data_IF_518271192661
#
_entry.id   IF_518271192661
#
_cell.length_a   1.000
_cell.length_b   1.000
_cell.length_c   1.000
_cell.angle_alpha   90.00
_cell.angle_beta   90.00
_cell.angle_gamma   90.00
#
_symmetry.space_group_name_H-M   'P 1'
#
loop_
_entity.id
_entity.type
_entity.pdbx_description
1 polymer ?
#
# COMPACT_ATOMS: atom_id res chain seq x y z
N UNK A 1 4.12 -21.02 -4.30
CA UNK A 1 5.09 -20.08 -3.23
C UNK A 1 5.02 -18.53 -3.58
N UNK A 2 4.28 -17.82 -2.79
CA UNK A 2 3.92 -16.70 -2.79
C UNK A 2 4.90 -15.31 -3.32
N UNK A 3 5.01 -14.76 -4.14
CA UNK A 3 6.09 -14.11 -4.68
C UNK A 3 5.32 -12.78 -4.57
N UNK A 4 6.27 -11.30 -5.28
CA UNK A 4 5.67 -10.34 -5.59
C UNK A 4 6.18 -10.30 -6.89
N UNK A 5 5.88 -9.57 -8.02
CA UNK A 5 5.99 -8.94 -9.13
C UNK A 5 6.53 -7.63 -8.78
N UNK A 6 8.02 -6.54 -8.98
CA UNK A 6 8.16 -5.55 -9.04
C UNK A 6 8.16 -4.88 -10.84
N UNK A 7 7.55 -4.05 -10.98
CA UNK A 7 7.64 -2.47 -12.14
C UNK A 7 8.42 -1.46 -11.11
N UNK A 8 9.22 -0.41 -11.87
CA UNK A 8 9.99 0.52 -11.87
C UNK A 8 9.37 1.48 -12.69
N UNK A 9 9.36 2.69 -12.10
CA UNK A 9 8.79 3.91 -12.93
C UNK A 9 9.70 4.12 -13.88
N UNK A 10 9.38 4.58 -15.08
CA UNK A 10 10.48 5.58 -15.82
C UNK A 10 10.23 6.36 -16.24
N UNK A 11 11.37 6.99 -15.63
CA UNK A 11 11.50 8.78 -15.88
C UNK A 11 11.29 9.13 -16.73
N UNK A 12 10.19 10.58 -16.57
CA UNK A 12 9.96 11.43 -17.91
C UNK A 12 9.02 11.14 -18.37
N UNK A 13 8.33 9.53 -17.97
CA UNK A 13 7.05 8.97 -18.61
C UNK A 13 6.21 8.71 -17.84
N UNK A 14 4.91 8.55 -18.06
CA UNK A 14 3.77 7.93 -17.06
C UNK A 14 3.60 6.15 -17.29
N UNK A 15 5.08 5.53 -17.18
CA UNK A 15 4.55 4.01 -17.25
C UNK A 15 5.91 3.83 -16.23
N UNK A 16 5.00 2.40 -15.56
CA UNK A 16 5.85 1.28 -14.76
C UNK A 16 5.65 0.05 -15.10
N UNK A 17 7.64 -0.32 -15.64
CA UNK A 17 7.89 -1.09 -16.35
C UNK A 17 8.51 -2.73 -15.64
N UNK A 18 7.96 -3.86 -16.04
CA UNK A 18 8.12 -4.99 -15.82
C UNK A 18 9.34 -5.08 -16.43
N UNK A 19 10.36 -6.24 -16.14
CA UNK A 19 11.14 -7.07 -16.44
C UNK A 19 12.45 -6.25 -16.66
N UNK A 20 13.28 -6.65 -17.76
CA UNK A 20 15.24 -6.08 -17.74
C UNK A 20 14.99 -4.62 -18.29
N UNK A 21 16.10 -3.72 -17.80
CA UNK A 21 16.98 -4.08 -16.61
C UNK A 21 16.70 -4.61 -15.47
N UNK A 22 15.61 -3.71 -14.83
CA UNK A 22 15.09 -3.89 -13.25
C UNK A 22 13.91 -4.24 -13.07
N UNK A 23 13.50 -5.65 -13.81
CA UNK A 23 11.99 -6.09 -13.08
C UNK A 23 12.47 -7.32 -11.84
N UNK A 24 12.29 -7.39 -10.86
CA UNK A 24 12.39 -8.61 -9.78
C UNK A 24 10.94 -8.92 -9.30
N UNK A 25 11.00 -10.32 -9.59
CA UNK A 25 10.03 -10.95 -8.19
C UNK A 25 10.63 -11.29 -7.49
N UNK A 26 10.28 -10.98 -5.99
CA UNK A 26 11.10 -11.14 -4.93
C UNK A 26 10.14 -12.37 -4.01
N UNK A 27 10.51 -13.05 -3.53
CA UNK A 27 10.01 -14.54 -3.37
C UNK A 27 9.79 -13.86 -1.71
N UNK A 28 8.54 -14.85 -1.00
CA UNK A 28 8.00 -14.87 -0.09
C UNK A 28 8.29 -15.95 0.88
N UNK A 29 8.61 -15.83 1.94
CA UNK A 29 9.06 -17.24 2.64
C UNK A 29 8.93 -16.72 3.99
N UNK A 30 8.52 -18.25 4.93
CA UNK A 30 8.50 -18.75 6.46
C UNK A 30 6.89 -18.23 7.10
N UNK A 31 6.31 -17.94 5.83
CA UNK A 31 5.01 -17.02 5.95
C UNK A 31 4.37 -18.04 7.23
N UNK A 32 3.16 -17.98 8.00
CA UNK A 32 2.57 -18.49 8.59
C UNK A 32 1.03 -19.17 8.12
N UNK A 33 0.86 -20.41 8.32
CA UNK A 33 0.13 -21.06 7.41
C UNK A 33 -1.67 -20.45 7.16
N UNK A 34 -1.97 -19.71 8.42
CA UNK A 34 -3.10 -19.14 8.33
C UNK A 34 -2.78 -17.60 7.71
N UNK A 35 -1.64 -17.37 6.80
CA UNK A 35 -1.48 -16.11 5.76
C UNK A 35 -2.73 -15.70 5.44
N UNK A 36 -3.00 -14.23 5.18
CA UNK A 36 -4.62 -14.00 4.06
C UNK A 36 -3.60 -13.48 2.97
N UNK A 37 -3.35 -14.03 2.07
CA UNK A 37 -2.77 -13.60 0.62
C UNK A 37 -3.91 -12.79 0.10
N UNK A 38 -4.68 -12.30 0.12
CA UNK A 38 -5.83 -11.56 -0.34
C UNK A 38 -5.69 -10.18 0.26
N UNK A 39 -5.18 -9.75 1.30
CA UNK A 39 -5.44 -8.67 2.15
C UNK A 39 -3.61 -8.37 2.29
N UNK A 40 -3.06 -7.73 1.62
CA UNK A 40 -1.23 -7.44 2.19
C UNK A 40 -1.31 -6.30 1.46
N UNK A 41 -0.24 -5.64 1.76
CA UNK A 41 0.74 -4.20 1.82
C UNK A 41 1.76 -4.08 1.80
N UNK A 42 2.76 -3.05 1.16
CA UNK A 42 4.07 -3.26 1.18
C UNK A 42 4.66 -1.67 1.65
N UNK A 43 5.99 -1.47 2.33
CA UNK A 43 6.64 -0.63 2.00
C UNK A 43 7.74 -0.34 2.49
N UNK A 44 8.22 0.58 1.89
CA UNK A 44 9.75 0.75 2.51
C UNK A 44 10.34 1.79 3.31
N UNK A 45 10.51 1.59 4.51
CA UNK A 45 10.44 2.23 6.04
C UNK A 45 12.14 2.92 6.35
N UNK A 46 13.05 3.28 4.63
CA UNK A 46 13.63 3.98 4.50
C UNK A 46 14.81 3.56 4.84
N UNK A 47 14.97 1.68 5.45
CA UNK A 47 16.05 0.98 5.69
C UNK A 47 15.68 -0.36 5.25
N UNK A 48 14.27 -1.20 4.95
CA UNK A 48 14.10 -2.49 4.37
C UNK A 48 12.91 -2.31 3.93
N UNK A 49 12.56 -3.24 3.11
CA UNK A 49 11.26 -3.56 2.10
C UNK A 49 10.37 -4.17 3.34
N UNK A 50 9.47 -4.00 3.49
CA UNK A 50 8.23 -4.64 4.75
C UNK A 50 6.72 -4.75 3.75
N UNK A 51 6.51 -6.17 4.38
CA UNK A 51 5.60 -7.09 3.90
C UNK A 51 4.43 -7.06 4.93
N UNK A 52 3.35 -6.56 4.42
CA UNK A 52 2.27 -7.01 5.93
C UNK A 52 1.22 -7.98 5.43
N UNK A 53 0.57 -8.91 5.54
CA UNK A 53 -0.74 -9.46 5.17
C UNK A 53 -1.83 -9.62 6.82
N UNK A 54 -2.65 -10.40 6.24
CA UNK A 54 -3.88 -9.91 7.46
C UNK A 54 -3.79 -11.63 7.33
N UNK A 55 -3.94 -11.95 9.12
CA UNK A 55 -4.21 -13.31 9.73
C UNK A 55 -5.49 -13.92 8.87
N UNK A 56 -5.51 -14.74 8.54
CA UNK A 56 -7.16 -15.64 7.85
C UNK A 56 -7.94 -15.58 9.46
N UNK A 57 -9.12 -14.93 8.79
CA UNK A 57 -9.97 -15.07 9.62
C UNK A 57 -9.97 -14.01 11.45
N UNK A 58 -9.08 -12.78 10.63
CA UNK A 58 -9.30 -11.91 12.13
C UNK A 58 -9.46 -10.29 10.76
N UNK A 59 -10.05 -9.70 11.68
CA UNK A 59 -10.17 -8.36 11.14
C UNK A 59 -9.20 -7.55 11.49
N UNK A 60 -8.09 -7.58 12.36
CA UNK A 60 -7.18 -6.66 13.64
C UNK A 60 -5.92 -7.26 12.94
N UNK A 61 -5.57 -8.56 13.18
CA UNK A 61 -4.12 -9.22 13.43
C UNK A 61 -3.38 -9.12 11.58
N UNK A 62 -2.39 -8.42 11.75
CA UNK A 62 -1.52 -8.41 10.50
C UNK A 62 0.17 -9.22 10.97
N UNK A 63 0.40 -10.16 9.91
CA UNK A 63 1.64 -10.48 9.74
C UNK A 63 2.54 -9.61 9.18
N UNK A 64 4.15 -9.37 9.41
CA UNK A 64 5.03 -8.53 9.43
C UNK A 64 6.22 -9.54 8.53
N UNK A 65 6.48 -8.97 7.47
CA UNK A 65 8.10 -9.53 6.72
C UNK A 65 9.02 -8.56 6.61
N UNK A 66 10.08 -8.92 6.46
CA UNK A 66 11.18 -7.58 6.63
C UNK A 66 12.54 -8.43 5.20
N UNK A 67 12.67 -7.53 4.58
CA UNK A 67 13.57 -7.84 3.65
C UNK A 67 14.82 -8.51 4.03
N UNK A 68 15.75 -10.06 3.75
CA UNK A 68 16.72 -10.56 4.04
C UNK A 68 17.85 -10.26 2.98
N UNK A 69 17.38 -9.46 1.42
CA UNK A 69 18.63 -9.58 0.71
C UNK A 69 18.15 -10.25 -0.79
N UNK A 70 17.38 -11.47 -0.10
CA UNK A 70 16.87 -12.70 -0.92
C UNK A 70 14.86 -12.75 -1.22
N UNK A 71 14.67 -12.45 0.10
CA UNK A 71 13.52 -13.13 0.51
C UNK A 71 12.53 -12.23 1.30
N UNK A 72 11.33 -11.49 0.95
CA UNK A 72 10.44 -11.27 2.21
C UNK A 72 10.00 -12.12 3.41
N UNK A 73 10.38 -12.24 4.51
CA UNK A 73 10.75 -13.87 5.45
C UNK A 73 10.05 -13.01 6.67
N UNK A 74 8.89 -13.68 6.76
CA UNK A 74 8.45 -13.71 8.24
C UNK A 74 9.22 -13.00 9.70
N UNK A 75 8.72 -12.51 10.26
CA UNK A 75 9.55 -11.67 11.75
C UNK A 75 10.72 -11.41 10.91
N UNK A 76 11.52 -11.66 9.88
CA UNK A 76 13.37 -10.90 9.84
C UNK A 76 13.27 -9.31 9.86
N UNK A 77 13.90 -8.82 11.08
CA UNK A 77 13.92 -7.78 11.54
C UNK A 77 12.65 -6.63 12.15
N UNK A 78 11.79 -7.58 12.09
CA UNK A 78 10.41 -7.02 11.76
C UNK A 78 9.74 -7.58 13.35
N UNK A 79 8.49 -6.90 13.61
CA UNK A 79 7.07 -6.94 14.46
C UNK A 79 6.66 -8.53 14.20
N UNK A 80 6.86 -9.61 13.97
CA UNK A 80 6.26 -10.80 13.25
C UNK A 80 4.37 -10.42 13.63
N UNK A 81 3.86 -10.29 14.48
CA UNK A 81 2.32 -10.39 14.42
C UNK A 81 2.38 -8.88 15.50
N UNK A 82 1.24 -8.42 14.60
CA UNK A 82 0.56 -6.56 15.44
C UNK A 82 -0.62 -6.68 15.18
N UNK A 83 -1.26 -6.03 16.01
CA UNK A 83 -2.76 -5.73 15.57
C UNK A 83 -2.94 -4.41 15.38
N UNK A 84 -4.42 -4.01 14.89
CA UNK A 84 -5.31 -2.63 14.58
C UNK A 84 -5.99 -2.63 15.73
N UNK A 85 -5.79 -1.97 16.50
CA UNK A 85 -6.63 -1.41 17.46
C UNK A 85 -7.79 -0.19 17.37
N UNK A 86 -9.48 -0.64 17.99
CA UNK A 86 -10.53 -0.01 17.73
C UNK A 86 -11.09 0.62 16.37
N UNK A 87 -10.43 -0.23 15.22
CA UNK A 87 -10.99 -0.34 14.11
C UNK A 87 -12.68 -0.16 14.10
N UNK A 88 -13.30 1.10 13.20
CA UNK A 88 -14.56 1.55 13.45
C UNK A 88 -15.23 0.07 12.59
N UNK A 89 -16.41 -0.12 12.75
CA UNK A 89 -17.10 -1.26 12.77
C UNK A 89 -17.45 -1.22 10.65
N UNK A 90 -17.33 0.10 10.41
CA UNK A 90 -17.44 0.07 8.60
C UNK A 90 -16.19 0.79 8.07
N UNK A 91 -15.07 0.08 8.73
CA UNK A 91 -13.89 0.02 8.11
C UNK A 91 -13.71 -1.14 7.13
N UNK A 92 -13.74 -0.89 5.75
CA UNK A 92 -13.11 -2.11 4.75
C UNK A 92 -12.04 -2.61 5.23
N UNK A 93 -11.58 -3.96 5.63
CA UNK A 93 -10.48 -4.66 5.93
C UNK A 93 -10.12 -5.22 4.73
N UNK A 94 -10.60 -5.67 3.94
CA UNK A 94 -10.92 -6.19 2.32
C UNK A 94 -9.72 -5.60 1.94
N UNK A 95 -8.59 -4.35 1.90
CA UNK A 95 -7.87 -4.14 1.59
C UNK A 95 -7.26 -2.68 2.51
N UNK A 96 -5.90 -2.62 2.83
CA UNK A 96 -5.22 -2.09 3.02
C UNK A 96 -3.87 -1.13 2.92
N UNK A 97 -3.39 -0.21 2.92
CA UNK A 97 -2.28 0.73 2.11
C UNK A 97 -1.69 0.84 4.08
N UNK A 98 0.00 0.74 3.73
CA UNK A 98 0.47 1.39 5.01
C UNK A 98 1.75 2.09 4.31
N UNK A 99 2.04 2.99 5.41
CA UNK A 99 3.65 4.04 5.10
C UNK A 99 4.28 4.13 5.93
N UNK A 100 5.53 4.72 5.75
CA UNK A 100 6.26 5.22 6.28
C UNK A 100 6.74 6.50 5.87
N UNK A 101 7.13 7.31 7.02
CA UNK A 101 7.05 8.82 6.54
C UNK A 101 6.90 9.75 7.83
N UNK A 102 7.47 10.91 8.10
CA UNK A 102 7.60 11.47 9.14
C UNK A 102 8.00 10.53 10.46
N UNK A 103 9.20 10.02 10.55
CA UNK A 103 9.64 9.25 11.08
C UNK A 103 8.49 7.94 12.09
N UNK A 104 7.32 7.46 11.64
CA UNK A 104 6.95 6.68 11.96
C UNK A 104 5.70 5.73 10.85
N UNK A 105 5.55 4.80 11.43
CA UNK A 105 3.78 4.29 10.58
C UNK A 105 2.67 4.23 10.20
N UNK A 106 2.20 4.74 9.15
CA UNK A 106 1.05 4.80 9.55
C UNK A 106 0.06 3.46 8.66
N UNK A 107 -1.33 3.21 8.86
CA UNK A 107 -2.54 1.93 8.18
C UNK A 107 -3.19 3.02 8.16
N UNK A 108 -3.59 2.57 6.37
CA UNK A 108 -4.89 3.12 6.05
C UNK A 108 -6.27 1.66 6.04
N UNK A 109 -7.56 1.98 6.65
CA UNK A 109 -8.02 1.22 5.61
C UNK A 109 -9.41 2.09 5.08
N UNK A 110 -10.12 1.63 4.10
CA UNK A 110 -11.35 2.86 3.61
C UNK A 110 -12.45 2.38 4.50
N UNK A 111 -13.00 3.42 4.69
CA UNK A 111 -14.38 3.06 4.83
C UNK A 111 -15.52 2.94 3.94
N UNK A 112 -16.55 1.43 4.33
CA UNK A 112 -17.12 0.62 3.61
C UNK A 112 -17.95 1.92 2.94
N UNK A 113 -18.71 1.52 1.44
CA UNK A 113 -19.55 2.58 0.79
C UNK A 113 -19.06 3.41 1.00
N UNK A 114 -18.06 4.46 1.23
CA UNK A 114 -17.56 5.19 1.13
C UNK A 114 -16.12 5.39 0.88
N UNK A 115 -15.59 5.07 -0.92
CA UNK A 115 -14.66 4.52 -1.08
C UNK A 115 -13.34 5.54 -1.05
N UNK A 116 -13.69 6.88 -0.92
CA UNK A 116 -12.76 8.25 -0.70
C UNK A 116 -12.74 8.62 0.72
N UNK A 117 -13.09 7.64 1.61
CA UNK A 117 -12.82 7.96 2.75
C UNK A 117 -12.14 7.53 3.13
N UNK A 118 -11.12 7.78 3.98
CA UNK A 118 -9.67 6.98 5.02
C UNK A 118 -9.41 6.73 6.28
N UNK A 119 -9.80 5.86 6.90
CA UNK A 119 -9.11 5.66 8.55
C UNK A 119 -7.79 5.60 8.62
N UNK A 120 -7.23 6.48 9.16
CA UNK A 120 -5.70 6.54 9.61
C UNK A 120 -5.70 5.97 11.03
N UNK A 121 -4.44 5.04 10.93
CA UNK A 121 -3.93 4.69 12.26
C UNK A 121 -2.30 4.84 12.02
N UNK A 122 -1.91 4.91 13.57
CA UNK A 122 -0.41 5.08 13.42
C UNK A 122 0.17 3.89 14.95
N UNK A 123 1.60 3.78 14.32
CA UNK A 123 1.95 2.66 14.96
C UNK A 123 2.67 3.16 16.59
N UNK A 124 2.06 2.53 17.75
CA UNK A 124 2.45 2.89 18.60
C UNK A 124 3.08 1.39 19.16
N UNK A 125 4.42 1.78 19.40
CA UNK A 125 5.79 0.72 19.92
C UNK A 125 5.24 0.42 21.19
N UNK A 126 4.76 0.73 22.19
CA UNK A 126 4.31 0.52 23.63
C UNK A 126 2.56 -0.68 23.42
N UNK A 127 1.77 -0.33 22.86
CA UNK A 127 0.76 -1.15 22.70
C UNK A 127 1.38 -2.16 20.92
N UNK A 128 2.17 -2.31 20.66
CA UNK A 128 2.29 -3.01 19.59
C UNK A 128 1.37 -3.36 18.75
N UNK A 129 1.07 -1.96 18.46
CA UNK A 129 -0.37 -1.78 17.78
C UNK A 129 -0.66 -0.69 16.75
N UNK A 130 -1.28 -0.85 16.07
CA UNK A 130 -1.46 0.41 15.05
C UNK A 130 -2.99 0.88 15.79
N UNK A 131 -2.95 2.01 16.36
CA UNK A 131 -3.59 3.18 17.04
C UNK A 131 -4.69 4.04 16.14
N UNK A 132 -5.85 4.33 16.53
CA UNK A 132 -6.59 5.56 15.54
C UNK A 132 -5.23 6.96 16.15
N UNK A 133 -5.28 7.43 14.42
CA UNK A 133 -4.93 8.91 14.98
C UNK A 133 -6.11 9.36 15.37
N UNK A 134 -5.15 10.60 16.26
CA UNK A 134 -6.44 11.54 16.76
C UNK A 134 -6.63 13.24 15.76
N UNK A 135 -7.85 13.42 16.25
CA UNK A 135 -8.42 14.46 15.38
C UNK A 135 -8.91 14.40 13.70
N UNK A 136 -8.69 15.31 13.49
CA UNK A 136 -8.63 15.53 12.10
C UNK A 136 -7.99 14.23 10.98
N UNK A 137 -6.89 13.55 11.48
CA UNK A 137 -6.50 12.56 11.38
C UNK A 137 -6.39 11.53 11.07
N UNK A 138 -7.81 11.28 12.07
CA UNK A 138 -8.14 9.66 12.21
C UNK A 138 -9.16 9.72 11.12
N UNK A 139 -9.55 10.62 10.17
CA UNK A 139 -10.75 10.76 8.73
C UNK A 139 -10.59 11.64 7.58
N UNK A 140 -9.99 10.85 6.87
CA UNK A 140 -9.18 11.56 5.73
C UNK A 140 -9.71 11.57 4.28
N UNK A 141 -10.90 12.48 4.07
CA UNK A 141 -11.49 12.61 2.57
C UNK A 141 -10.22 12.89 1.48
N UNK A 142 -10.42 11.80 0.23
CA UNK A 142 -9.80 11.99 -0.66
C UNK A 142 -10.34 12.33 -1.68
N UNK A 143 -10.22 13.80 -2.74
CA UNK A 143 -11.23 14.30 -3.59
C UNK A 143 -10.41 13.93 -4.89
N UNK A 144 -11.57 14.16 -6.41
CA UNK A 144 -10.44 14.60 -6.88
C UNK A 144 -10.04 13.48 -8.36
N UNK A 145 -10.20 12.10 -7.48
CA UNK A 145 -10.41 10.72 -8.54
C UNK A 145 -11.92 10.58 -9.25
N UNK A 146 -10.90 10.42 -10.57
CA UNK A 146 -12.11 10.07 -11.67
C UNK A 146 -13.13 9.18 -11.04
N UNK A 147 -14.37 9.24 -11.83
CA UNK A 147 -15.54 8.14 -11.38
C UNK A 147 -15.75 6.78 -11.69
N UNK A 148 -14.58 6.51 -12.63
CA UNK A 148 -14.45 5.28 -13.06
C UNK A 148 -13.37 5.07 -12.29
N UNK A 149 -12.63 5.16 -10.93
CA UNK A 149 -11.58 4.95 -10.55
C UNK A 149 -11.90 3.35 -9.55
N UNK A 150 -11.08 2.57 -10.11
CA UNK A 150 -11.40 1.06 -9.30
C UNK A 150 -10.51 0.83 -7.38
N UNK A 151 -11.42 1.36 -6.54
CA UNK A 151 -11.08 1.15 -5.44
C UNK A 151 -11.09 0.37 -4.36
N UNK A 152 -11.01 -1.12 -4.93
CA UNK A 152 -10.53 -2.45 -4.85
C UNK A 152 -8.75 -2.27 -4.94
N UNK A 153 -8.62 -1.70 -5.48
CA UNK A 153 -7.08 -1.69 -6.45
C UNK A 153 -6.12 -0.56 -6.14
N UNK A 154 -5.77 0.06 -4.75
CA UNK A 154 -5.37 0.89 -4.48
C UNK A 154 -4.20 0.74 -3.52
N UNK A 155 -3.21 2.11 -3.33
CA UNK A 155 -2.51 2.02 -2.44
C UNK A 155 -2.23 3.64 -2.10
N UNK A 156 -1.68 3.49 -1.01
CA UNK A 156 -1.04 5.31 -0.78
C UNK A 156 0.40 5.32 -0.88
N UNK A 157 0.86 6.66 -0.60
CA UNK A 157 2.63 6.80 -0.30
C UNK A 157 2.64 8.06 0.27
N UNK A 158 3.54 7.94 1.19
CA UNK A 158 4.15 9.20 1.56
C UNK A 158 5.57 9.47 0.71
N UNK A 159 5.16 10.70 -0.22
CA UNK A 159 6.29 11.40 -1.12
C UNK A 159 7.18 12.50 0.08
N UNK A 160 6.82 12.61 1.18
CA UNK A 160 7.61 13.56 1.78
C UNK A 160 7.04 14.43 2.76
N UNK A 161 7.30 14.71 4.29
CA UNK A 161 6.68 15.18 5.13
C UNK A 161 5.03 15.37 4.99
N UNK A 162 4.31 16.33 4.76
CA UNK A 162 2.96 16.36 4.75
C UNK A 162 2.22 16.01 2.85
N UNK A 163 2.91 15.65 2.52
CA UNK A 163 3.05 14.98 0.56
C UNK A 163 2.74 13.74 0.95
N UNK A 164 1.13 13.04 0.16
CA UNK A 164 0.62 12.03 -0.09
C UNK A 164 0.53 11.52 -1.61
N UNK A 165 0.92 10.44 -2.06
CA UNK A 165 0.20 10.09 -3.58
C UNK A 165 -0.59 8.69 -3.37
N UNK A 166 -1.80 9.00 -3.66
CA UNK A 166 -2.94 8.01 -3.91
C UNK A 166 -2.80 7.45 -5.06
N UNK A 167 -2.48 6.51 -4.99
CA UNK A 167 -3.01 5.21 -6.60
C UNK A 167 -4.62 4.40 -6.40
N UNK A 168 -4.75 4.14 -7.61
CA UNK A 168 -5.79 3.66 -7.86
C UNK A 168 -6.22 2.68 -9.06
N UNK A 169 -6.43 2.18 -9.73
CA UNK A 169 -6.67 1.19 -11.31
C UNK A 169 -7.84 1.80 -11.23
N UNK A 170 -8.09 2.02 -12.80
CA UNK A 170 -8.75 1.71 -13.54
C UNK A 170 -9.73 0.98 -13.74
N UNK A 171 -11.16 1.18 -13.10
CA UNK A 171 -12.39 0.16 -13.15
C UNK A 171 -12.32 -0.05 -15.01
N UNK A 172 -12.51 -1.81 -15.43
CA UNK A 172 -12.08 -2.02 -16.58
C UNK A 172 -11.16 -1.85 -17.30
N UNK A 173 -9.40 -1.34 -16.46
CA UNK A 173 -8.80 -1.84 -17.00
C UNK A 173 -7.43 -2.35 -16.19
N UNK A 174 -6.65 -3.32 -16.84
CA UNK A 174 -5.63 -4.01 -15.50
C UNK A 174 -4.50 -3.39 -16.16
N UNK A 175 -3.88 -2.30 -16.85
CA UNK A 175 -2.84 -1.57 -16.97
C UNK A 175 -2.63 -0.35 -17.05
N UNK A 176 -3.83 0.58 -16.27
CA UNK A 176 -4.15 1.89 -15.91
C UNK A 176 -4.12 2.07 -14.48
N UNK A 177 -3.91 2.82 -14.19
CA UNK A 177 -3.76 3.33 -13.02
C UNK A 177 -3.83 4.72 -12.64
N UNK A 178 -4.25 5.11 -11.83
CA UNK A 178 -4.32 6.97 -11.58
C UNK A 178 -3.74 7.24 -10.55
N UNK A 179 -3.00 8.49 -10.27
CA UNK A 179 -2.24 8.73 -9.12
C UNK A 179 -2.93 10.39 -8.95
N UNK A 180 -3.57 10.98 -7.95
CA UNK A 180 -3.37 11.74 -7.35
C UNK A 180 -2.76 12.04 -5.95
N UNK A 181 -2.22 13.39 -6.01
CA UNK A 181 -1.78 14.16 -5.07
C UNK A 181 -2.33 14.44 -4.05
N UNK A 182 -2.20 14.62 -2.60
CA UNK A 182 -2.84 14.69 -1.32
C UNK A 182 -2.18 15.30 -0.11
N UNK A 183 -2.22 16.59 0.38
CA UNK A 183 -1.74 17.07 1.46
C UNK A 183 -2.43 16.88 2.84
N UNK A 184 -1.76 16.23 3.60
CA UNK A 184 -2.25 16.24 5.21
C UNK A 184 -1.27 17.18 6.35
N UNK A 185 -2.11 17.23 7.36
CA UNK A 185 -3.26 17.24 8.27
C UNK A 185 -4.32 18.26 8.39
N UNK A 186 -3.56 19.74 7.94
CA UNK A 186 -4.05 20.82 8.82
C UNK A 186 -4.40 22.29 7.46
N UNK A 187 -5.51 21.65 7.09
CA UNK A 187 -6.48 22.81 6.48
C UNK A 187 -5.48 23.18 5.20
N UNK A 188 -5.83 22.15 3.82
CA UNK A 188 -6.34 23.23 3.15
C UNK A 188 -6.23 21.71 1.22
N UNK A 189 -6.81 21.87 0.33
CA UNK A 189 -7.30 21.29 -0.42
C UNK A 189 -6.34 21.71 -1.41
N UNK A 190 -4.87 21.01 -1.78
CA UNK A 190 -4.26 21.33 -2.67
C UNK A 190 -4.14 20.38 -4.00
N UNK A 191 -5.18 21.27 -4.85
CA UNK A 191 -5.52 20.79 -6.83
C UNK A 191 -5.27 19.23 -7.05
N UNK A 192 -7.04 18.63 -5.87
CA UNK A 192 -7.33 17.24 -6.59
C UNK A 192 -7.57 17.62 -8.34
N UNK A 193 -7.72 18.49 -8.80
CA UNK A 193 -8.25 18.32 -10.85
C UNK A 193 -7.17 17.89 -11.34
N UNK A 194 -6.23 17.22 -11.36
CA UNK A 194 -5.01 16.87 -12.34
C UNK A 194 -4.39 15.54 -11.15
N UNK A 195 -4.72 14.58 -12.07
CA UNK A 195 -4.81 13.39 -11.76
C UNK A 195 -3.44 12.59 -12.87
N UNK A 196 -2.10 11.80 -12.66
CA UNK A 196 -1.78 11.21 -13.96
C UNK A 196 -2.68 10.15 -14.11
N UNK A 197 -2.66 9.47 -15.38
CA UNK A 197 -2.72 8.29 -15.89
C UNK A 197 -1.23 7.55 -15.84
N UNK A 198 -1.11 6.64 -15.20
CA UNK A 198 0.09 5.79 -15.57
C UNK A 198 -0.16 4.39 -16.14
N UNK A 199 0.70 3.73 -17.01
CA UNK A 199 0.40 2.72 -17.75
C UNK A 199 1.63 1.77 -16.96
N UNK A 200 1.24 0.04 -17.21
CA UNK A 200 1.81 -0.54 -17.01
C UNK A 200 2.51 -1.89 -18.33
N UNK A 201 3.27 -1.85 -18.39
CA UNK A 201 4.51 -2.23 -19.77
C UNK A 201 4.88 -3.39 -18.77
N UNK A 202 5.00 -4.86 -19.90
CA UNK A 202 5.85 -6.05 -19.67
C UNK A 202 5.41 -6.52 -18.74
N UNK A 203 3.87 -6.26 -18.01
CA UNK A 203 3.08 -7.37 -16.89
C UNK A 203 3.79 -8.78 -16.93
N UNK A 204 4.41 -9.73 -16.08
CA UNK A 204 3.80 -11.48 -16.07
C UNK A 204 3.03 -11.93 -16.63
N UNK A 205 2.62 -12.96 -17.03
CA UNK A 205 1.26 -13.55 -17.36
C UNK A 205 0.53 -14.00 -16.08
N UNK A 206 1.59 -14.20 -14.82
CA UNK A 206 1.34 -15.28 -14.03
C UNK A 206 1.08 -13.56 -12.36
N UNK A 207 0.70 -12.40 -13.10
CA UNK A 207 0.36 -11.36 -11.77
C UNK A 207 -0.67 -11.40 -11.95
N UNK A 208 -1.19 -11.73 -10.33
CA UNK A 208 -2.19 -11.15 -9.85
C UNK A 208 -2.92 -9.70 -9.97
N UNK A 209 -3.54 -9.49 -10.18
CA UNK A 209 -4.11 -8.11 -10.65
C UNK A 209 -5.08 -7.38 -9.89
N UNK A 210 -5.63 -8.73 -8.15
CA UNK A 210 -6.63 -8.21 -7.49
C UNK A 210 -6.23 -7.06 -6.19
N UNK A 211 -4.79 -6.40 -6.59
CA UNK A 211 -4.59 -5.30 -5.39
C UNK A 211 -3.14 -5.17 -5.96
N UNK A 212 -2.63 -3.77 -5.73
CA UNK A 212 -1.12 -3.39 -6.06
C UNK A 212 -0.94 -2.16 -4.58
N UNK A 213 0.16 -2.66 -4.84
CA UNK A 213 1.30 -1.30 -3.75
C UNK A 213 2.44 -0.61 -4.36
N UNK A 214 2.68 0.77 -4.22
CA UNK A 214 3.56 1.88 -4.81
C UNK A 214 4.23 2.18 -3.66
N UNK A 215 5.18 1.98 -3.36
CA UNK A 215 6.14 2.43 -2.86
C UNK A 215 7.47 3.39 -3.09
N UNK A 216 7.82 4.02 -2.55
CA UNK A 216 9.59 4.87 -2.71
C UNK A 216 10.69 4.36 -1.84
N UNK A 217 11.71 3.89 -2.59
CA UNK A 217 12.79 2.85 -1.81
C UNK A 217 13.63 3.80 -1.58
N UNK A 218 13.99 5.50 -1.73
CA UNK A 218 14.89 6.49 -1.94
C UNK A 218 15.50 6.70 -2.68
N UNK A 219 15.35 5.60 -3.81
CA UNK A 219 15.80 5.94 -5.34
C UNK A 219 14.74 5.85 -6.17
N UNK A 220 13.50 5.19 -6.31
CA UNK A 220 12.68 4.34 -7.65
C UNK A 220 11.69 4.36 -7.10
N UNK A 221 10.49 5.15 -7.56
CA UNK A 221 9.28 4.67 -7.27
C UNK A 221 8.89 3.22 -8.26
N UNK A 222 8.49 2.60 -6.85
CA UNK A 222 8.10 0.99 -7.53
C UNK A 222 6.94 0.42 -7.07
N UNK A 223 6.37 -0.21 -8.23
CA UNK A 223 5.10 -0.89 -8.56
C UNK A 223 4.93 -2.23 -7.66
N UNK A 224 4.16 -3.16 -6.91
CA UNK A 224 4.03 -4.31 -6.50
C UNK A 224 2.88 -5.15 -7.31
N UNK A 225 3.34 -6.20 -7.59
CA UNK A 225 1.75 -6.85 -7.71
C UNK A 225 2.46 -8.25 -7.29
N UNK A 226 1.10 -9.14 -6.56
CA UNK A 226 1.43 -11.05 -6.09
C UNK A 226 1.57 -11.33 -7.60
N UNK A 227 2.25 -12.75 -7.44
CA UNK A 227 2.05 -14.20 -8.25
C UNK A 227 1.04 -14.61 -7.92
N UNK A 228 0.42 -14.85 -8.78
CA UNK A 228 -1.22 -16.07 -8.99
C UNK A 228 -0.52 -17.22 -8.11
#
# INVERSE_FOLDING_TARGET
>A
MVSVHQAIHIAGTNTYKFGPPKGLTLPISNAPADTDWQRWAMLHDGVDYRLYTFKDNSPDTLYQFGWTGQALQYGHKSVPQLTIQDIPQDADTRSFSVTYGEDNYRLYLRQFGHPTQLYQFEWNVAAMAYMPCSGKRFQLQIPGFPPDTDWHRWSILNSGGTTYHLYAAKLGSNHEIYEGSWHSPEDDYGDSDTYNIFTLEGMPPDSNLASLEVLHDGIDYRLYLQTL
#
